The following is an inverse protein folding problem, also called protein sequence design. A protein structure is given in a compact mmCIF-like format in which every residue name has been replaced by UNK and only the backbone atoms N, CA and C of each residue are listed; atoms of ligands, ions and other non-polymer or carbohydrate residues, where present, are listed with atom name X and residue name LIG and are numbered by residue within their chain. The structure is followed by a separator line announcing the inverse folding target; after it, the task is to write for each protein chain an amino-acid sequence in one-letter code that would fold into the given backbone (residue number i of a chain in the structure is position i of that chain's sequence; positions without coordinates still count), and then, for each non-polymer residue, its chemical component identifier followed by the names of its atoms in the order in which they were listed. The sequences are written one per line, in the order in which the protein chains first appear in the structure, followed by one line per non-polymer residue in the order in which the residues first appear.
data_IF_826029353236
#
_entry.id   IF_826029353236
#
_cell.length_a   1.000
_cell.length_b   1.000
_cell.length_c   1.000
_cell.angle_alpha   90.00
_cell.angle_beta   90.00
_cell.angle_gamma   90.00
#
_symmetry.space_group_name_H-M   'P 1'
#
loop_
_entity.id
_entity.type
_entity.pdbx_description
1 polymer ?
#
# COMPACT_ATOMS: atom_id res chain seq x y z
N UNK A 1 31.66 22.25 3.78
CA UNK A 1 30.73 21.10 3.74
C UNK A 1 30.86 20.32 2.75
N UNK A 2 31.61 18.90 2.55
CA UNK A 2 31.60 17.45 1.79
C UNK A 2 29.67 17.19 1.27
N UNK A 3 29.31 17.74 -0.12
CA UNK A 3 28.06 17.44 -0.55
C UNK A 3 28.38 15.46 -0.05
N UNK A 4 26.96 15.38 0.76
CA UNK A 4 27.37 13.57 0.51
C UNK A 4 26.57 13.30 -1.09
N UNK A 5 27.30 12.55 -1.76
CA UNK A 5 26.99 12.28 -3.36
C UNK A 5 25.76 11.10 -2.95
N UNK A 6 24.80 11.47 -4.15
CA UNK A 6 23.57 10.54 -4.44
C UNK A 6 23.99 9.17 -4.65
N UNK A 7 22.88 8.85 -4.34
CA UNK A 7 23.18 6.84 -4.43
C UNK A 7 23.42 6.94 -6.59
N UNK A 8 22.94 7.90 -6.98
CA UNK A 8 23.34 7.57 -8.51
C UNK A 8 24.77 8.47 -8.80
N UNK A 9 25.25 9.40 -8.04
CA UNK A 9 26.70 9.70 -8.80
C UNK A 9 27.30 8.72 -7.84
N UNK A 10 27.37 7.78 -7.36
CA UNK A 10 28.66 6.84 -6.58
C UNK A 10 27.96 5.46 -7.93
N UNK A 11 27.21 5.11 -8.25
CA UNK A 11 26.80 4.20 -9.57
C UNK A 11 27.82 4.37 -10.82
N UNK A 12 27.15 5.75 -10.87
CA UNK A 12 27.70 6.16 -12.14
C UNK A 12 29.54 6.35 -12.35
N UNK A 13 30.00 6.63 -11.26
CA UNK A 13 31.59 6.77 -10.99
C UNK A 13 32.15 5.17 -11.01
N UNK A 14 31.05 4.58 -10.01
CA UNK A 14 31.23 3.27 -10.08
C UNK A 14 31.47 2.37 -11.35
N UNK A 15 30.50 2.84 -12.59
CA UNK A 15 30.39 2.40 -13.66
C UNK A 15 31.43 2.70 -15.05
N UNK A 16 31.62 3.89 -14.46
CA UNK A 16 32.53 4.89 -15.36
C UNK A 16 33.93 4.36 -14.96
N UNK A 17 34.66 3.88 -13.55
CA UNK A 17 35.55 3.40 -13.19
C UNK A 17 35.97 1.69 -13.74
N UNK A 18 34.86 0.73 -13.63
CA UNK A 18 34.85 -0.16 -14.05
C UNK A 18 34.61 -0.44 -15.73
N UNK A 19 34.38 0.46 -16.37
CA UNK A 19 33.93 -0.01 -17.65
C UNK A 19 32.58 -0.84 -18.22
N UNK A 20 31.85 -1.20 -17.20
CA UNK A 20 30.57 -1.53 -17.26
C UNK A 20 29.59 -1.02 -17.31
N UNK A 21 28.88 -1.15 -18.19
CA UNK A 21 27.32 -0.74 -18.44
C UNK A 21 26.12 -0.67 -17.18
N UNK A 22 25.69 -0.13 -16.87
CA UNK A 22 24.67 -0.66 -15.43
C UNK A 22 23.79 -1.60 -16.11
N UNK A 23 23.42 -2.52 -15.07
CA UNK A 23 21.98 -3.17 -15.46
C UNK A 23 21.05 -2.19 -15.34
N UNK A 24 19.75 -3.40 -16.10
CA UNK A 24 18.49 -2.72 -16.02
C UNK A 24 17.78 -2.63 -14.18
N UNK A 25 18.52 -3.02 -13.70
CA UNK A 25 17.63 -3.38 -12.25
C UNK A 25 18.63 -2.60 -11.28
N UNK A 26 19.59 -1.96 -11.83
CA UNK A 26 20.41 -0.71 -11.07
C UNK A 26 19.78 0.46 -11.56
N UNK A 27 19.78 0.72 -12.70
CA UNK A 27 19.20 1.48 -13.28
C UNK A 27 17.84 2.39 -12.92
N UNK A 28 16.98 1.14 -12.98
CA UNK A 28 15.82 1.40 -11.70
C UNK A 28 15.75 1.21 -10.71
N UNK A 29 17.01 0.84 -9.91
CA UNK A 29 17.12 1.01 -8.46
C UNK A 29 17.74 2.81 -8.35
N UNK A 30 18.00 3.65 -9.19
CA UNK A 30 19.08 4.90 -9.10
C UNK A 30 17.94 5.57 -9.32
N UNK A 31 16.87 5.09 -10.52
CA UNK A 31 15.51 6.12 -10.62
C UNK A 31 14.71 6.12 -9.38
N UNK A 32 14.28 4.88 -8.72
CA UNK A 32 13.79 4.87 -7.36
C UNK A 32 14.41 5.72 -6.26
N UNK A 33 15.68 5.59 -5.76
CA UNK A 33 16.46 6.08 -5.16
C UNK A 33 15.95 7.52 -5.43
N UNK A 34 16.32 8.68 -6.96
CA UNK A 34 16.26 9.57 -7.11
C UNK A 34 14.58 10.11 -6.70
N UNK A 35 13.69 9.69 -6.87
CA UNK A 35 12.48 9.78 -6.61
C UNK A 35 11.82 10.18 -5.18
N UNK A 36 12.65 8.93 -4.46
CA UNK A 36 11.75 8.57 -3.27
C UNK A 36 12.24 9.79 -1.96
N UNK A 37 12.63 10.93 -2.22
CA UNK A 37 12.60 12.15 -1.74
C UNK A 37 11.02 12.84 -2.01
N UNK A 38 10.80 12.99 -2.88
CA UNK A 38 9.87 13.54 -3.82
C UNK A 38 9.19 13.09 -3.13
N UNK A 39 8.65 12.05 -3.22
CA UNK A 39 7.56 10.45 -2.94
C UNK A 39 7.18 11.03 -1.19
N UNK A 40 8.22 11.33 -0.62
CA UNK A 40 8.30 11.15 0.67
C UNK A 40 7.56 12.33 1.27
N UNK A 41 8.07 13.45 0.69
CA UNK A 41 7.37 15.04 0.96
C UNK A 41 5.86 14.89 0.64
N UNK A 42 5.47 14.05 -0.90
CA UNK A 42 4.49 13.56 -0.81
C UNK A 42 3.78 12.59 0.04
N UNK A 43 4.13 11.76 0.45
CA UNK A 43 3.61 10.46 1.27
C UNK A 43 2.65 10.97 2.93
N UNK A 44 4.33 12.52 3.06
CA UNK A 44 3.51 13.29 4.26
C UNK A 44 2.53 14.61 4.22
N UNK A 45 2.38 14.15 3.22
CA UNK A 45 1.11 15.37 2.65
C UNK A 45 1.97 16.84 2.74
N UNK A 46 3.04 16.91 2.29
CA UNK A 46 4.09 18.65 2.19
C UNK A 46 3.68 19.00 1.16
N UNK A 47 3.50 18.39 0.00
CA UNK A 47 2.79 18.78 -1.26
C UNK A 47 1.91 18.31 -2.17
N UNK A 48 1.21 19.20 -2.58
CA UNK A 48 0.34 18.62 -3.51
C UNK A 48 0.26 17.68 -4.88
N UNK A 49 -0.47 17.19 -5.60
CA UNK A 49 -0.35 16.42 -6.71
C UNK A 49 -0.43 17.31 -7.67
N UNK A 50 -0.52 18.57 -7.57
CA UNK A 50 -0.14 19.51 -8.95
C UNK A 50 1.28 19.80 -8.29
N UNK A 51 1.90 19.98 -7.25
CA UNK A 51 2.74 19.97 -6.36
C UNK A 51 4.15 19.35 -6.99
N UNK A 52 3.60 18.01 -7.37
CA UNK A 52 4.15 16.76 -7.72
C UNK A 52 4.11 17.09 -9.47
N UNK A 53 3.08 17.20 -9.73
CA UNK A 53 3.35 17.55 -10.96
C UNK A 53 4.58 18.74 -11.61
N UNK A 54 4.45 19.87 -10.81
CA UNK A 54 5.52 20.88 -11.06
C UNK A 54 6.66 20.72 -10.90
N UNK A 55 6.87 19.76 -9.93
CA UNK A 55 8.37 19.30 -9.80
C UNK A 55 9.03 18.26 -10.52
N UNK A 56 7.92 17.88 -12.02
CA UNK A 56 8.20 16.52 -12.58
C UNK A 56 8.17 16.93 -13.90
N UNK A 57 7.40 18.11 -14.58
CA UNK A 57 7.27 18.87 -15.46
C UNK A 57 8.46 18.93 -15.98
N UNK A 58 9.65 19.18 -16.12
CA UNK A 58 11.10 19.65 -16.85
C UNK A 58 11.66 18.03 -16.60
N UNK A 59 11.15 16.83 -16.52
CA UNK A 59 11.70 15.80 -16.54
C UNK A 59 11.59 14.74 -17.64
N UNK A 60 12.65 14.75 -18.87
CA UNK A 60 12.51 14.19 -19.71
C UNK A 60 12.65 12.71 -19.61
N UNK A 61 13.09 12.17 -18.61
CA UNK A 61 13.49 10.93 -18.20
C UNK A 61 11.69 9.89 -18.20
N UNK A 62 11.18 9.89 -19.30
CA UNK A 62 9.89 8.72 -18.86
C UNK A 62 10.28 7.64 -18.24
N UNK A 63 10.75 6.71 -18.17
CA UNK A 63 11.36 5.36 -16.62
C UNK A 63 11.00 5.85 -15.64
N UNK A 64 12.05 7.33 -15.18
CA UNK A 64 11.79 8.04 -14.29
C UNK A 64 10.27 8.28 -13.57
N UNK A 65 9.38 8.81 -14.45
CA UNK A 65 8.00 9.31 -14.26
C UNK A 65 7.09 7.86 -14.09
N UNK A 66 7.63 6.90 -15.18
CA UNK A 66 7.08 5.67 -14.75
C UNK A 66 7.43 4.93 -12.92
N UNK A 67 8.35 5.00 -12.85
CA UNK A 67 8.97 4.28 -11.49
C UNK A 67 7.77 5.17 -10.73
N UNK A 68 7.74 7.07 -10.62
CA UNK A 68 7.18 7.54 -9.96
C UNK A 68 5.74 6.87 -9.33
N UNK A 69 5.09 7.00 -10.52
CA UNK A 69 3.89 6.33 -10.41
C UNK A 69 3.55 4.50 -9.88
N UNK A 70 4.86 3.94 -10.43
CA UNK A 70 5.13 2.44 -9.47
C UNK A 70 4.73 2.29 -7.93
N UNK A 71 5.81 3.54 -7.89
CA UNK A 71 6.01 3.53 -6.16
C UNK A 71 4.65 4.18 -5.52
N UNK A 72 3.85 5.16 -6.30
CA UNK A 72 2.60 5.38 -5.52
C UNK A 72 1.15 4.38 -5.62
N UNK A 73 1.21 3.47 -6.68
CA UNK A 73 0.79 2.21 -6.91
C UNK A 73 1.04 1.18 -5.65
N UNK A 74 2.21 0.92 -5.65
CA UNK A 74 3.00 0.14 -4.48
C UNK A 74 3.41 0.62 -3.49
N UNK A 75 2.68 1.70 -2.82
CA UNK A 75 2.04 2.27 -1.13
C UNK A 75 0.52 2.37 -0.84
N UNK A 76 -0.16 1.45 -2.15
CA UNK A 76 -1.62 1.45 -1.63
C UNK A 76 -1.99 0.32 -1.55
N UNK A 77 -2.64 0.11 0.12
CA UNK A 77 -2.82 -1.67 0.46
C UNK A 77 -4.37 -1.49 1.08
N UNK A 78 -4.80 -2.45 1.39
CA UNK A 78 -6.15 -2.61 2.01
C UNK A 78 -6.46 -1.61 2.69
N UNK A 79 -5.44 -1.14 3.98
CA UNK A 79 -5.89 -0.58 5.56
C UNK A 79 -5.33 0.98 4.92
N UNK A 80 -4.78 1.31 3.74
CA UNK A 80 -4.97 2.53 3.35
C UNK A 80 -6.45 3.01 3.24
N UNK A 81 -6.16 4.65 4.40
CA UNK A 81 -7.41 5.04 3.62
C UNK A 81 -7.83 6.23 2.32
N UNK A 82 -8.95 5.93 2.14
CA UNK A 82 -9.75 6.33 1.31
C UNK A 82 -9.11 7.64 0.58
N UNK A 83 -9.02 9.19 1.69
CA UNK A 83 -8.44 9.89 0.88
C UNK A 83 -7.09 10.11 0.98
N UNK A 84 -6.43 8.99 1.41
CA UNK A 84 -5.26 8.64 0.50
C UNK A 84 -4.78 7.96 -0.37
N UNK A 85 -5.88 7.37 -0.87
CA UNK A 85 -5.55 6.34 -2.46
C UNK A 85 -6.26 7.49 -3.59
N UNK A 86 -7.10 8.62 -2.84
CA UNK A 86 -7.35 9.60 -4.04
C UNK A 86 -6.86 10.16 -4.23
N UNK A 87 -5.71 10.51 -3.28
CA UNK A 87 -4.46 11.34 -3.37
C UNK A 87 -3.67 10.83 -4.63
N UNK A 88 -3.24 9.84 -3.94
CA UNK A 88 -2.15 9.17 -4.75
C UNK A 88 -2.87 8.93 -6.41
N UNK A 89 -4.06 8.17 -6.67
CA UNK A 89 -4.69 8.56 -7.75
C UNK A 89 -4.38 9.66 -8.33
N UNK A 90 -5.04 10.84 -8.07
CA UNK A 90 -4.44 12.31 -8.31
C UNK A 90 -3.44 13.29 -8.63
N UNK A 91 -2.47 11.81 -8.19
CA UNK A 91 -0.63 12.15 -8.16
C UNK A 91 -0.25 11.39 -9.23
N UNK A 92 -0.61 9.98 -9.87
CA UNK A 92 -0.44 9.45 -11.10
C UNK A 92 -0.96 9.93 -11.55
N UNK A 93 -1.99 10.29 -11.92
CA UNK A 93 -2.97 11.16 -13.52
C UNK A 93 -1.94 12.49 -13.56
N UNK A 94 -1.63 13.21 -12.78
CA UNK A 94 -0.87 14.21 -12.61
C UNK A 94 0.52 13.79 -13.23
N UNK A 95 1.26 12.66 -12.99
CA UNK A 95 2.33 12.47 -13.44
C UNK A 95 2.13 11.93 -14.61
N UNK A 96 0.84 11.13 -15.00
CA UNK A 96 0.63 10.78 -16.48
C UNK A 96 0.44 11.75 -17.41
N UNK A 97 -0.26 13.16 -17.04
CA UNK A 97 -0.29 13.92 -17.96
C UNK A 97 1.12 14.70 -18.68
N UNK A 98 2.17 14.17 -17.94
CA UNK A 98 3.69 14.72 -18.51
C UNK A 98 4.14 13.73 -20.02
N UNK A 99 3.28 12.41 -19.69
CA UNK A 99 3.89 11.48 -20.87
C UNK A 99 2.92 11.74 -22.23
N UNK A 100 3.68 11.19 -23.03
CA UNK A 100 3.66 10.92 -24.48
C UNK A 100 2.72 9.70 -24.57
N UNK A 101 1.21 9.59 -24.77
CA UNK A 101 0.58 8.02 -25.15
C UNK A 101 -0.30 8.06 -23.87
N UNK A 102 -1.03 8.99 -23.04
CA UNK A 102 -1.30 8.93 -22.26
C UNK A 102 -2.61 7.94 -21.81
N UNK A 103 -2.35 7.15 -20.68
CA UNK A 103 -3.57 6.34 -20.46
C UNK A 103 -4.39 6.40 -19.43
N UNK A 104 -4.32 7.78 -19.32
CA UNK A 104 -5.50 8.62 -17.92
C UNK A 104 -6.75 7.90 -17.96
N UNK A 105 -7.58 7.35 -18.69
CA UNK A 105 -8.74 6.54 -18.85
C UNK A 105 -8.65 5.39 -18.10
N UNK A 106 -7.77 4.42 -18.46
CA UNK A 106 -7.13 3.08 -18.00
C UNK A 106 -6.95 2.92 -16.82
N UNK A 107 -5.88 4.06 -16.11
CA UNK A 107 -5.28 3.62 -14.85
C UNK A 107 -6.52 4.60 -13.88
N UNK A 108 -7.53 5.39 -14.48
CA UNK A 108 -9.14 5.74 -13.22
C UNK A 108 -10.10 4.24 -13.49
N UNK A 109 -9.88 3.40 -14.29
CA UNK A 109 -10.61 2.36 -14.64
C UNK A 109 -10.10 1.29 -13.17
N UNK A 110 -8.78 1.20 -13.42
CA UNK A 110 -7.70 0.24 -12.21
C UNK A 110 -8.40 1.39 -10.97
N UNK A 111 -8.24 2.03 -10.98
CA UNK A 111 -8.40 2.91 -9.36
C UNK A 111 -10.04 2.60 -9.19
N UNK A 112 -11.06 2.73 -9.54
CA UNK A 112 -12.38 2.42 -9.24
C UNK A 112 -12.32 1.10 -9.17
N UNK A 113 -11.53 -0.37 -9.49
CA UNK A 113 -11.66 -1.46 -8.68
C UNK A 113 -11.13 -1.62 -7.30
N UNK A 114 -9.76 -0.54 -7.41
CA UNK A 114 -9.04 -0.83 -5.78
C UNK A 114 -10.52 -0.08 -5.21
N UNK A 115 -11.22 0.94 -5.14
CA UNK A 115 -12.09 1.59 -4.66
C UNK A 115 -12.81 0.45 -4.15
N UNK A 116 -13.77 -0.09 -5.04
CA UNK A 116 -14.25 -1.36 -5.04
C UNK A 116 -14.24 -2.89 -4.48
N UNK A 117 -13.20 -2.84 -4.89
CA UNK A 117 -12.28 -3.90 -3.79
C UNK A 117 -12.38 -3.84 -2.25
N UNK A 118 -11.98 -2.45 -1.86
CA UNK A 118 -12.11 -1.56 -0.09
C UNK A 118 -13.31 -1.90 0.06
N UNK A 119 -14.34 -1.20 -0.46
CA UNK A 119 -15.58 -1.15 -0.43
C UNK A 119 -16.18 -2.38 0.13
N UNK A 120 -15.85 -3.90 -0.60
CA UNK A 120 -16.68 -4.96 -0.42
C UNK A 120 -15.33 -5.89 0.61
N UNK A 121 -14.25 -5.53 0.79
CA UNK A 121 -13.68 -5.80 1.75
C UNK A 121 -14.23 -5.52 3.44
N UNK A 122 -14.19 -4.03 3.49
CA UNK A 122 -14.71 -3.79 4.56
C UNK A 122 -16.13 -3.88 4.87
N UNK A 123 -16.74 -3.85 4.16
CA UNK A 123 -18.16 -4.22 4.23
C UNK A 123 -18.11 -5.69 4.97
N UNK A 124 -17.29 -6.72 3.98
CA UNK A 124 -17.47 -7.98 4.75
C UNK A 124 -16.79 -8.07 6.09
N UNK A 125 -15.65 -7.59 6.23
CA UNK A 125 -15.40 -7.62 7.63
C UNK A 125 -16.16 -7.06 8.47
N UNK A 126 -17.02 -6.21 8.40
CA UNK A 126 -17.68 -5.60 9.41
C UNK A 126 -18.83 -6.57 9.34
N UNK A 127 -19.20 -7.16 8.63
CA UNK A 127 -20.37 -8.09 8.30
C UNK A 127 -19.57 -9.40 9.43
N UNK A 128 -18.57 -9.82 9.08
CA UNK A 128 -18.24 -10.47 10.05
C UNK A 128 -17.91 -10.28 11.09
N UNK A 129 -17.35 -8.85 12.16
CA UNK A 129 -17.46 -8.59 13.48
C UNK A 129 -18.76 -8.59 13.73
N UNK A 130 -20.03 -8.05 13.03
CA UNK A 130 -21.09 -8.08 13.61
C UNK A 130 -21.47 -9.34 13.86
N UNK A 131 -21.36 -10.41 13.34
CA UNK A 131 -21.65 -11.71 13.27
C UNK A 131 -21.11 -12.22 14.48
N UNK A 132 -19.17 -12.34 14.85
CA UNK A 132 -18.74 -12.55 16.26
C UNK A 132 -19.13 -11.92 17.68
N UNK A 133 -19.64 -10.06 17.40
CA UNK A 133 -20.16 -9.71 18.40
C UNK A 133 -21.36 -10.31 18.87
N UNK A 134 -22.59 -10.48 17.95
CA UNK A 134 -23.79 -11.00 17.76
C UNK A 134 -23.71 -12.32 18.95
N UNK A 135 -22.67 -13.34 18.21
CA UNK A 135 -22.32 -14.64 19.45
C UNK A 135 -22.21 -14.72 20.49
N UNK A 136 -20.68 -13.53 20.41
CA UNK A 136 -20.50 -13.13 21.68
C UNK A 136 -21.76 -12.68 22.97
N UNK A 137 -22.55 -11.85 22.88
CA UNK A 137 -23.57 -11.64 23.03
C UNK A 137 -24.75 -12.73 23.57
N UNK A 138 -25.12 -13.39 22.51
CA UNK A 138 -25.93 -14.32 22.97
C UNK A 138 -24.87 -15.94 23.66
N UNK A 139 -23.81 -16.15 23.67
CA UNK A 139 -23.23 -16.67 24.34
C UNK A 139 -23.61 -16.76 25.92
N UNK A 140 -23.75 -18.02 26.97
CA UNK A 140 -23.92 -17.97 27.95
C UNK A 140 -22.56 -17.82 28.74
N UNK A 141 -22.96 -16.83 29.88
CA UNK A 141 -21.52 -16.52 30.66
C UNK A 141 -21.05 -17.57 31.37
N UNK A 142 -20.23 -17.75 31.32
CA UNK A 142 -18.79 -19.08 32.06
C UNK A 142 -17.84 -18.52 33.27
N UNK A 143 -17.64 -18.82 34.11
CA UNK A 143 -16.81 -18.38 35.16
C UNK A 143 -15.19 -19.48 34.67
N UNK A 144 -14.42 -18.77 34.09
CA UNK A 144 -13.24 -19.26 33.59
C UNK A 144 -12.17 -18.63 34.75
N UNK A 145 -11.10 -19.57 34.70
CA UNK A 145 -9.65 -18.84 35.80
C UNK A 145 -8.55 -18.16 34.57
N UNK A 146 -8.51 -17.03 34.72
CA UNK A 146 -7.03 -16.56 34.42
C UNK A 146 -6.33 -16.01 34.91
N UNK A 147 -5.05 -16.15 34.54
CA UNK A 147 -3.82 -15.62 34.98
C UNK A 147 -3.54 -14.05 34.52
N UNK A 148 -3.80 -13.43 35.80
CA UNK A 148 -3.30 -12.03 35.96
C UNK A 148 -1.67 -12.07 35.58
N UNK A 149 -1.23 -10.01 34.98
CA UNK A 149 0.32 -10.37 35.15
C UNK A 149 1.07 -10.27 36.40
N UNK A 150 0.44 -10.05 37.54
CA UNK A 150 0.58 -10.64 38.57
C UNK A 150 1.07 -11.69 39.01
N UNK A 151 0.80 -12.68 37.89
CA UNK A 151 1.00 -14.04 38.42
C UNK A 151 -0.20 -15.00 39.04
N UNK A 152 -1.28 -14.24 39.75
CA UNK A 152 -2.31 -14.67 40.11
C UNK A 152 -3.33 -15.14 39.44
N UNK A 153 -4.15 -16.17 39.88
CA UNK A 153 -5.26 -16.87 39.00
C UNK A 153 -6.89 -16.14 39.54
N UNK A 154 -7.84 -15.44 38.80
CA UNK A 154 -8.22 -14.99 39.33
C UNK A 154 -9.79 -15.59 38.01
N UNK A 155 -11.12 -15.63 38.83
CA UNK A 155 -12.32 -15.99 38.23
C UNK A 155 -13.04 -14.82 37.40
N UNK A 156 -12.92 -15.13 36.00
CA UNK A 156 -13.22 -14.15 35.02
C UNK A 156 -14.36 -14.80 34.58
N UNK A 157 -15.80 -13.77 34.47
CA UNK A 157 -16.62 -14.44 33.86
C UNK A 157 -16.73 -13.96 32.39
N UNK A 158 -16.34 -14.61 31.30
CA UNK A 158 -16.51 -14.61 30.02
C UNK A 158 -17.57 -15.61 29.28
N UNK A 159 -17.49 -15.43 27.79
CA UNK A 159 -18.60 -15.62 26.75
C UNK A 159 -17.89 -17.65 26.94
N UNK A 160 -19.03 -18.21 26.70
CA UNK A 160 -18.74 -19.30 26.67
C UNK A 160 -18.46 -20.21 24.89
N UNK A 161 -17.59 -19.29 24.35
CA UNK A 161 -17.18 -19.62 22.70
C UNK A 161 -15.93 -20.85 22.78
N UNK A 162 -16.11 -21.62 22.25
CA UNK A 162 -15.25 -22.66 21.93
C UNK A 162 -13.89 -22.26 21.73
N UNK A 163 -12.84 -22.70 21.78
CA UNK A 163 -11.74 -22.43 20.85
C UNK A 163 -11.70 -22.74 19.72
N UNK A 164 -12.27 -23.87 19.07
CA UNK A 164 -12.43 -24.10 17.57
C UNK A 164 -13.80 -22.55 16.77
N UNK A 165 -14.49 -22.70 17.47
CA UNK A 165 -15.44 -21.16 17.37
C UNK A 165 -14.38 -19.94 16.72
N UNK A 166 -13.68 -19.67 17.89
CA UNK A 166 -13.05 -18.55 17.59
C UNK A 166 -11.79 -18.62 17.09
N UNK A 167 -11.25 -19.81 16.97
CA UNK A 167 -9.95 -20.36 15.77
C UNK A 167 -10.68 -19.95 14.15
N UNK A 168 -12.04 -20.69 14.00
CA UNK A 168 -12.71 -20.34 12.61
C UNK A 168 -12.89 -18.83 12.34
N UNK A 169 -13.12 -17.99 13.65
CA UNK A 169 -13.66 -16.88 12.85
C UNK A 169 -12.41 -15.93 12.43
N UNK A 170 -10.87 -16.21 13.43
CA UNK A 170 -9.84 -15.82 12.78
C UNK A 170 -9.12 -16.24 11.67
N UNK A 171 -9.74 -17.64 11.21
CA UNK A 171 -9.34 -18.17 10.22
C UNK A 171 -9.85 -17.43 8.98
N UNK A 172 -11.20 -17.17 8.99
CA UNK A 172 -11.91 -16.67 7.85
C UNK A 172 -11.80 -15.43 7.39
N UNK A 173 -11.00 -14.65 8.85
CA UNK A 173 -11.01 -12.92 8.29
C UNK A 173 -9.70 -13.02 7.87
N UNK A 174 -8.86 -13.79 8.65
CA UNK A 174 -7.25 -14.13 7.55
C UNK A 174 -7.25 -14.49 6.57
N UNK A 175 -8.54 -15.33 5.78
CA UNK A 175 -8.55 -15.65 4.75
C UNK A 175 -8.98 -14.86 3.60
N UNK A 176 -10.16 -13.95 4.33
CA UNK A 176 -10.74 -12.42 3.52
C UNK A 176 -9.82 -11.78 3.17
N UNK A 177 -8.55 -11.62 4.23
CA UNK A 177 -8.02 -10.28 4.22
C UNK A 177 -6.58 -11.13 3.33
N UNK A 178 -6.52 -12.14 2.80
CA UNK A 178 -5.25 -12.90 2.21
C UNK A 178 -5.51 -12.78 0.29
N UNK A 179 -7.02 -13.02 0.06
CA UNK A 179 -7.98 -12.83 -0.86
C UNK A 179 -7.81 -11.60 -1.21
N UNK A 180 -8.38 -10.44 -0.61
CA UNK A 180 -8.67 -9.79 -1.06
C UNK A 180 -7.09 -8.94 -1.00
N UNK A 181 -5.78 -8.92 -0.21
CA UNK A 181 -4.69 -8.69 -0.92
C UNK A 181 -4.15 -9.32 -2.27
N UNK A 182 -4.34 -10.36 -2.41
CA UNK A 182 -3.81 -11.06 -3.45
C UNK A 182 -4.87 -10.49 -4.61
N UNK A 183 -6.16 -10.27 -5.07
CA UNK A 183 -6.84 -9.32 -5.81
C UNK A 183 -7.07 -7.90 -5.65
N UNK A 184 -5.82 -6.88 -4.55
CA UNK A 184 -5.28 -5.80 -5.09
C UNK A 184 -4.13 -5.62 -5.43
N UNK A 185 -3.40 -6.79 -5.16
CA UNK A 185 -2.15 -7.17 -5.95
C UNK A 185 -2.13 -7.38 -7.64
N UNK A 186 -3.31 -7.89 -8.17
CA UNK A 186 -3.79 -8.39 -9.41
C UNK A 186 -3.86 -6.81 -9.48
N UNK A 187 -5.05 -6.28 -9.23
CA UNK A 187 -5.03 -4.93 -9.83
C UNK A 187 -4.29 -4.01 -9.78
N UNK A 188 -2.93 -3.92 -8.70
CA UNK A 188 -1.69 -2.84 -8.81
C UNK A 188 -0.95 -3.48 -9.98
N UNK A 189 -0.90 -4.49 -10.25
CA UNK A 189 0.25 -5.21 -12.09
C UNK A 189 -0.93 -4.67 -12.81
N UNK A 190 -2.06 -4.73 -13.48
CA UNK A 190 -2.78 -4.71 -13.81
C UNK A 190 -2.70 -2.92 -14.40
N UNK A 191 -2.69 -2.01 -13.15
CA UNK A 191 -2.49 -0.83 -13.53
C UNK A 191 -0.61 -0.17 -14.10
N UNK A 192 0.09 -0.80 -13.30
CA UNK A 192 1.32 -1.23 -13.77
C UNK A 192 2.27 -1.31 -15.30
N UNK A 193 1.31 -2.31 -15.23
CA UNK A 193 0.97 -2.62 -17.24
C UNK A 193 0.86 -1.37 -18.48
N UNK A 194 0.13 -0.38 -17.78
CA UNK A 194 -0.47 0.63 -18.51
C UNK A 194 -0.07 2.02 -18.26
N UNK A 195 1.09 2.09 -17.34
CA UNK A 195 2.34 2.88 -17.12
C UNK A 195 3.12 3.35 -18.32
#
# INVERSE_FOLDING_TARGET
MRKMKSAFEIAMEKAEAIGDELTAEEELRIKRDKIKPLLSDFYKEKISPEDLWERLKDEDDGDLLREAQVLLIESIGLKTADYQIKRRKEGILAIESLKEGRNSSLLEQGFEQVFNLKERYNAERERMNNIIEEQMENAQMTMKPVKTSDGRTVMKMEPAIDEETQQGFKEKLNELEMQSKQLLNQIADNIKEKL
#
